data_IF_758708948946
#
_entry.id   IF_758708948946
#
_cell.length_a   1.000
_cell.length_b   1.000
_cell.length_c   1.000
_cell.angle_alpha   90.00
_cell.angle_beta   90.00
_cell.angle_gamma   90.00
#
_symmetry.space_group_name_H-M   'P 1'
#
loop_
_entity.id
_entity.type
_entity.pdbx_description
1 polymer ?
#
# COMPACT_ATOMS: atom_id res chain seq x y z
N UNK A 1 41.60 1.75 19.23
CA UNK A 1 40.62 2.72 19.26
C UNK A 1 39.59 1.94 19.76
N UNK A 2 39.48 1.76 20.96
CA UNK A 2 38.02 1.50 21.31
C UNK A 2 36.70 1.60 21.01
N UNK A 3 36.02 1.41 20.34
CA UNK A 3 34.79 1.72 19.90
C UNK A 3 33.71 1.32 20.84
N UNK A 4 33.57 2.07 22.60
CA UNK A 4 32.64 1.85 23.25
C UNK A 4 31.41 2.49 22.77
N UNK A 5 30.79 1.23 21.75
CA UNK A 5 29.13 1.27 21.44
C UNK A 5 28.49 1.92 22.85
N UNK A 6 27.71 2.53 23.23
CA UNK A 6 27.28 3.55 24.37
C UNK A 6 26.11 2.87 24.30
N UNK A 7 25.98 1.40 24.78
CA UNK A 7 24.75 0.63 24.34
C UNK A 7 23.77 1.32 25.17
N UNK A 8 22.82 2.30 24.37
CA UNK A 8 21.68 2.63 25.09
C UNK A 8 20.75 1.96 26.33
N UNK A 9 20.76 2.28 27.36
CA UNK A 9 20.16 1.75 28.78
C UNK A 9 18.56 1.06 28.12
N UNK A 10 18.26 -0.07 28.89
CA UNK A 10 17.60 -0.80 28.07
C UNK A 10 16.32 0.01 28.38
N UNK A 11 15.13 -0.38 27.45
CA UNK A 11 14.12 0.69 27.85
C UNK A 11 12.74 -0.32 28.87
N UNK A 12 12.35 0.54 30.36
CA UNK A 12 11.65 0.27 30.89
C UNK A 12 10.44 -0.06 29.97
N UNK A 13 9.38 0.89 29.33
CA UNK A 13 8.44 0.95 28.44
C UNK A 13 8.48 1.32 27.15
N UNK A 14 7.83 0.95 26.36
CA UNK A 14 7.54 1.57 25.04
C UNK A 14 6.09 1.13 24.73
N UNK A 15 5.67 2.49 23.77
CA UNK A 15 4.20 2.48 22.88
C UNK A 15 4.53 2.54 21.75
N UNK A 16 3.48 1.53 21.33
CA UNK A 16 3.55 1.54 19.49
C UNK A 16 2.09 2.18 19.50
N UNK A 17 2.51 3.06 18.39
CA UNK A 17 1.30 3.72 17.98
C UNK A 17 0.74 2.40 16.41
N UNK A 18 -0.85 2.23 16.38
CA UNK A 18 -1.15 1.42 15.05
C UNK A 18 -2.59 1.65 15.08
N UNK A 19 -2.95 1.88 13.89
CA UNK A 19 -4.27 1.91 13.43
C UNK A 19 -4.87 0.51 14.10
N UNK A 20 -6.14 0.53 14.45
CA UNK A 20 -7.61 -0.49 14.90
C UNK A 20 -7.44 -1.67 13.48
N UNK A 21 -7.43 -1.40 12.40
CA UNK A 21 -7.36 -2.49 11.42
C UNK A 21 -7.27 -3.87 11.93
N UNK A 22 -7.65 -4.85 12.04
CA UNK A 22 -7.06 -6.33 11.82
C UNK A 22 -5.73 -6.44 11.64
N UNK A 23 -5.13 -6.30 10.36
CA UNK A 23 -4.31 -6.47 9.51
C UNK A 23 -3.22 -5.25 10.38
N UNK A 24 -3.52 -4.13 10.78
CA UNK A 24 -2.45 -3.12 11.53
C UNK A 24 -2.55 -3.58 13.30
N UNK A 25 -3.13 -4.08 13.21
CA UNK A 25 -2.97 -4.79 15.24
C UNK A 25 -1.93 -6.11 15.02
N UNK A 26 -2.54 -6.48 14.00
CA UNK A 26 -1.34 -8.12 13.90
C UNK A 26 0.17 -7.78 13.30
N UNK A 27 0.15 -6.47 12.44
CA UNK A 27 1.46 -5.95 12.74
C UNK A 27 1.98 -5.26 13.89
N UNK A 28 1.52 -4.47 14.67
CA UNK A 28 2.16 -3.87 15.41
C UNK A 28 2.51 -5.20 16.70
N UNK A 29 1.28 -6.27 17.07
CA UNK A 29 1.47 -7.78 17.76
C UNK A 29 2.67 -8.12 17.22
N UNK A 30 3.31 -8.17 15.99
CA UNK A 30 4.25 -9.00 15.47
C UNK A 30 5.55 -8.18 15.86
N UNK A 31 5.61 -7.10 15.82
CA UNK A 31 6.50 -5.86 16.59
C UNK A 31 6.63 -6.11 17.76
N UNK A 32 5.74 -6.00 18.56
CA UNK A 32 5.95 -6.04 19.97
C UNK A 32 6.35 -7.48 20.48
N UNK A 33 6.04 -8.58 19.77
CA UNK A 33 6.38 -10.28 19.88
C UNK A 33 7.80 -9.55 19.48
N UNK A 34 8.60 -9.23 18.94
CA UNK A 34 10.22 -8.92 18.61
C UNK A 34 10.66 -8.31 19.44
N UNK A 35 9.86 -7.15 20.31
CA UNK A 35 10.78 -6.35 21.24
C UNK A 35 10.85 -7.30 22.43
N UNK A 36 9.71 -7.79 22.59
CA UNK A 36 10.06 -8.75 23.94
C UNK A 36 10.82 -9.81 23.67
N UNK A 37 10.73 -10.42 22.67
CA UNK A 37 12.06 -11.26 23.01
C UNK A 37 13.03 -10.66 22.97
N UNK A 38 13.79 -9.51 22.46
CA UNK A 38 14.93 -8.73 22.91
C UNK A 38 15.37 -7.90 23.91
N UNK A 39 13.94 -7.57 24.62
CA UNK A 39 13.88 -7.07 25.89
C UNK A 39 12.80 -7.46 26.43
N UNK A 40 12.87 -8.56 27.70
CA UNK A 40 12.16 -9.21 28.19
C UNK A 40 11.69 -8.62 29.06
N UNK A 41 12.37 -7.53 29.65
CA UNK A 41 11.71 -6.64 30.87
C UNK A 41 11.19 -5.69 30.59
N UNK A 42 11.15 -5.12 29.34
CA UNK A 42 10.41 -3.67 28.86
C UNK A 42 8.77 -4.03 28.59
N UNK A 43 8.15 -3.00 29.33
CA UNK A 43 6.67 -3.57 28.68
C UNK A 43 6.13 -2.53 27.87
N UNK A 44 6.14 -3.28 26.60
CA UNK A 44 5.77 -2.92 25.10
C UNK A 44 4.35 -2.98 25.02
N UNK A 45 3.56 -1.26 24.75
CA UNK A 45 2.35 -1.32 24.81
C UNK A 45 1.69 -1.15 23.63
N UNK A 46 0.46 -1.27 23.17
CA UNK A 46 -0.11 -1.13 21.84
C UNK A 46 -1.08 0.07 21.92
N UNK A 47 -0.78 1.30 21.32
CA UNK A 47 -2.15 2.05 21.23
C UNK A 47 -3.11 2.19 19.56
N UNK A 48 -4.07 1.49 19.82
CA UNK A 48 -4.91 1.74 18.36
C UNK A 48 -5.29 3.09 18.14
N UNK A 49 -5.56 3.72 17.26
CA UNK A 49 -6.05 4.55 16.35
C UNK A 49 -6.69 4.51 15.46
N UNK A 50 -7.98 5.05 15.28
CA UNK A 50 -8.75 5.16 13.85
C UNK A 50 -8.27 6.46 12.82
N UNK A 51 -7.97 6.12 11.69
CA UNK A 51 -7.28 7.31 10.70
C UNK A 51 -8.17 7.94 10.10
N UNK A 52 -8.11 9.03 9.60
CA UNK A 52 -8.78 9.97 8.83
C UNK A 52 -9.22 8.94 7.36
N UNK A 53 -7.67 7.94 6.63
CA UNK A 53 -8.06 7.18 5.38
C UNK A 53 -9.03 5.85 6.00
N UNK A 54 -9.73 5.23 7.51
CA UNK A 54 -10.13 4.43 7.82
C UNK A 54 -11.74 4.49 7.72
N UNK A 55 -11.86 5.99 7.50
CA UNK A 55 -13.30 6.42 7.85
C UNK A 55 -13.64 6.53 6.46
N UNK A 56 -13.14 7.39 5.33
CA UNK A 56 -13.75 7.67 4.27
C UNK A 56 -13.68 6.17 3.42
N UNK A 57 -14.80 5.58 2.94
CA UNK A 57 -15.49 4.21 2.49
C UNK A 57 -15.52 4.46 1.49
N UNK A 58 -16.55 5.61 0.89
CA UNK A 58 -17.20 6.23 0.02
C UNK A 58 -16.41 6.64 -1.53
N UNK A 59 -15.52 6.62 -1.43
CA UNK A 59 -14.94 7.71 -2.55
C UNK A 59 -13.23 6.99 -2.82
N UNK A 60 -12.92 7.12 -3.58
CA UNK A 60 -11.58 6.55 -4.17
C UNK A 60 -10.41 7.11 -3.49
N UNK A 61 -9.37 6.62 -3.14
CA UNK A 61 -8.54 7.42 -2.34
C UNK A 61 -7.85 8.64 -3.16
N UNK A 62 -7.75 8.54 -4.78
CA UNK A 62 -7.09 9.47 -5.84
C UNK A 62 -7.92 10.50 -5.58
N UNK A 63 -9.42 10.66 -5.36
CA UNK A 63 -10.65 11.74 -5.14
C UNK A 63 -9.92 12.39 -3.88
N UNK A 64 -9.69 11.54 -2.67
CA UNK A 64 -9.55 12.52 -1.53
C UNK A 64 -8.56 13.04 -1.19
N UNK A 65 -7.81 13.23 -1.71
CA UNK A 65 -6.43 14.27 -2.50
C UNK A 65 -5.82 14.01 -0.51
N UNK A 66 -4.30 13.01 -0.60
CA UNK A 66 -3.92 13.72 0.51
C UNK A 66 -2.79 12.30 1.00
N UNK A 67 -1.30 13.01 0.93
CA UNK A 67 -0.27 11.92 0.88
C UNK A 67 -0.38 12.04 3.02
N UNK A 68 -0.30 10.82 3.04
CA UNK A 68 -0.54 10.29 4.90
C UNK A 68 -1.77 10.40 5.26
N UNK A 69 -2.73 9.80 4.58
CA UNK A 69 -4.50 9.56 5.12
C UNK A 69 -4.07 8.28 6.34
N UNK A 70 -3.36 7.27 6.39
CA UNK A 70 -3.25 6.54 6.74
C UNK A 70 -1.81 6.75 8.18
N UNK A 71 -1.35 7.67 7.91
CA UNK A 71 -0.03 8.42 8.99
C UNK A 71 -0.31 9.09 10.01
N UNK A 72 -1.22 10.38 9.10
CA UNK A 72 -1.24 11.49 10.53
C UNK A 72 -1.43 11.29 11.70
N UNK A 73 -2.23 10.54 12.17
CA UNK A 73 -2.70 10.48 13.75
C UNK A 73 -1.54 9.80 14.38
N UNK A 74 -0.82 8.85 13.57
CA UNK A 74 0.05 8.46 14.12
C UNK A 74 1.34 8.83 14.30
N UNK A 75 1.71 9.81 13.29
CA UNK A 75 2.66 10.81 13.28
C UNK A 75 2.26 11.83 14.71
N UNK A 76 1.25 12.44 14.77
CA UNK A 76 0.70 12.82 15.54
C UNK A 76 0.75 12.69 17.19
N UNK A 77 0.50 11.01 17.94
CA UNK A 77 0.77 10.22 18.75
C UNK A 77 2.78 10.56 19.22
N UNK A 78 3.09 10.12 18.16
CA UNK A 78 5.20 10.49 18.18
C UNK A 78 5.28 11.30 18.23
N UNK A 79 4.83 12.89 17.84
CA UNK A 79 5.09 14.00 17.82
C UNK A 79 4.42 14.91 19.85
N UNK A 80 3.21 14.37 19.61
CA UNK A 80 2.74 14.45 21.39
C UNK A 80 3.19 13.70 22.41
N UNK A 81 4.55 12.88 22.07
CA UNK A 81 5.14 11.66 22.99
C UNK A 81 4.01 11.15 23.49
N UNK A 82 2.43 10.38 23.12
CA UNK A 82 1.95 9.51 23.68
C UNK A 82 2.22 8.01 23.00
N UNK A 83 3.49 8.43 21.63
CA UNK A 83 3.72 7.08 21.22
C UNK A 83 5.36 7.04 21.33
N UNK A 84 6.09 6.14 21.21
CA UNK A 84 7.35 6.21 21.07
C UNK A 84 7.89 5.65 19.88
N UNK A 85 6.83 4.53 18.70
CA UNK A 85 6.86 4.20 17.89
C UNK A 85 5.79 3.96 16.93
N UNK A 86 5.48 4.02 16.02
CA UNK A 86 4.49 3.37 14.86
C UNK A 86 4.71 2.54 13.80
N UNK A 87 4.24 1.85 13.59
CA UNK A 87 4.20 0.29 12.74
C UNK A 87 3.22 0.48 11.77
N UNK A 88 3.54 0.31 9.92
CA UNK A 88 3.15 0.30 8.77
C UNK A 88 3.94 -0.58 8.29
N UNK A 89 2.38 -0.92 7.53
CA UNK A 89 2.71 -1.31 6.22
C UNK A 89 3.63 -0.64 5.01
N UNK A 90 4.90 -0.35 4.79
CA UNK A 90 6.21 0.31 4.25
C UNK A 90 5.30 0.68 2.89
N UNK A 91 4.52 -0.30 2.13
CA UNK A 91 3.84 0.12 1.02
C UNK A 91 2.81 1.88 0.76
N UNK A 92 2.67 1.98 2.04
CA UNK A 92 1.18 2.97 2.78
C UNK A 92 1.84 3.93 2.99
N UNK A 93 3.32 3.66 3.55
CA UNK A 93 4.03 5.30 3.80
C UNK A 93 5.05 6.52 2.91
N UNK A 94 4.54 7.70 2.90
CA UNK A 94 4.76 8.17 1.93
C UNK A 94 6.28 8.54 1.64
N UNK A 95 6.54 8.42 0.10
CA UNK A 95 7.92 8.49 -0.12
C UNK A 95 9.01 9.46 0.76
N UNK A 96 8.49 10.86 0.94
CA UNK A 96 9.00 11.72 2.12
C UNK A 96 8.25 11.68 3.35
N UNK A 97 8.65 11.27 4.00
CA UNK A 97 8.35 11.75 5.93
C UNK A 97 8.13 13.21 5.84
N UNK A 98 7.26 13.44 6.84
CA UNK A 98 7.48 14.72 7.51
C UNK A 98 8.72 15.12 7.88
N UNK A 99 9.01 16.46 8.36
CA UNK A 99 10.20 16.97 9.00
C UNK A 99 9.84 16.29 10.48
N UNK A 100 10.92 15.71 10.77
CA UNK A 100 10.78 15.12 12.44
C UNK A 100 10.81 13.87 12.25
N UNK A 101 10.81 13.20 11.54
CA UNK A 101 10.11 11.85 11.35
C UNK A 101 11.17 10.66 10.56
N UNK A 102 11.13 9.71 10.61
CA UNK A 102 12.54 8.65 10.42
C UNK A 102 11.83 6.93 10.59
N UNK A 103 12.32 6.28 9.60
CA UNK A 103 11.98 5.58 9.27
C UNK A 103 13.34 4.88 10.22
N UNK A 104 12.90 4.10 11.12
CA UNK A 104 14.15 3.64 12.29
C UNK A 104 14.58 2.04 11.57
N UNK A 105 13.49 1.55 11.31
CA UNK A 105 13.80 -0.08 10.79
C UNK A 105 13.21 -0.22 9.91
N UNK A 106 13.40 -1.40 9.25
CA UNK A 106 12.80 -1.86 7.71
C UNK A 106 12.95 -3.16 8.16
N UNK A 107 11.53 -4.30 8.82
CA UNK A 107 11.68 -5.37 8.75
C UNK A 107 11.83 -6.08 7.75
N UNK A 108 12.57 -7.65 7.69
CA UNK A 108 12.74 -8.48 6.82
C UNK A 108 10.94 -8.78 6.26
N UNK A 109 10.58 -8.79 4.99
CA UNK A 109 10.01 -8.68 3.62
C UNK A 109 9.22 -10.14 4.23
N UNK A 110 7.90 -9.84 3.24
CA UNK A 110 7.09 -11.19 3.50
C UNK A 110 6.73 -11.14 2.27
N UNK A 111 6.42 -11.94 1.13
CA UNK A 111 5.62 -12.34 -0.01
C UNK A 111 5.38 -10.89 -0.56
N UNK A 112 6.13 -10.35 -1.22
CA UNK A 112 5.43 -9.17 -2.43
C UNK A 112 4.46 -8.95 -3.36
N UNK A 113 4.20 -10.68 -3.93
CA UNK A 113 3.19 -10.17 -4.67
C UNK A 113 2.08 -10.05 -4.46
N UNK A 114 1.19 -10.23 -5.53
CA UNK A 114 -0.09 -9.99 -5.25
C UNK A 114 -1.03 -11.33 -5.68
N UNK A 115 -2.51 -11.47 -4.83
CA UNK A 115 -2.96 -12.10 -4.72
C UNK A 115 -4.32 -12.30 -5.40
N UNK A 116 -4.51 -13.41 -6.27
CA UNK A 116 -5.70 -13.13 -6.87
C UNK A 116 -6.57 -14.19 -5.92
N UNK A 117 -7.37 -13.78 -5.50
CA UNK A 117 -8.53 -14.29 -4.51
C UNK A 117 -10.45 -14.32 -5.47
N UNK A 118 -11.08 -15.66 -5.40
CA UNK A 118 -11.66 -15.91 -6.07
C UNK A 118 -12.62 -16.96 -4.68
N UNK A 119 -13.69 -17.06 -5.15
CA UNK A 119 -14.49 -18.29 -4.35
C UNK A 119 -14.76 -19.48 -5.48
N UNK A 120 -14.88 -19.16 -6.70
CA UNK A 120 -15.17 -20.13 -7.62
C UNK A 120 -14.19 -20.61 -8.82
N UNK A 121 -13.17 -19.53 -8.62
CA UNK A 121 -12.35 -19.45 -9.76
C UNK A 121 -10.50 -19.52 -9.38
N UNK A 122 -9.96 -20.29 -10.19
CA UNK A 122 -8.41 -20.24 -9.52
C UNK A 122 -7.67 -19.48 -10.68
N UNK A 123 -7.96 -18.60 -11.13
CA UNK A 123 -7.06 -17.59 -12.00
C UNK A 123 -7.76 -16.28 -12.43
N UNK A 124 -7.10 -15.47 -12.57
CA UNK A 124 -7.12 -14.36 -13.73
C UNK A 124 -7.73 -14.81 -15.24
N UNK A 125 -7.37 -15.77 -15.82
CA UNK A 125 -7.41 -16.44 -17.10
C UNK A 125 -8.36 -17.21 -16.93
N UNK A 126 -9.19 -17.23 -15.98
CA UNK A 126 -10.30 -18.87 -15.93
C UNK A 126 -11.54 -17.95 -16.10
N UNK A 127 -11.55 -16.73 -15.66
CA UNK A 127 -12.90 -15.11 -15.30
C UNK A 127 -13.16 -15.84 -16.68
N UNK A 128 -14.52 -15.99 -17.05
CA UNK A 128 -15.32 -15.30 -18.23
C UNK A 128 -15.72 -14.22 -18.64
N UNK A 129 -15.85 -13.79 -19.76
CA UNK A 129 -16.07 -12.17 -19.95
C UNK A 129 -17.32 -11.77 -19.73
N UNK A 130 -17.01 -10.63 -19.17
CA UNK A 130 -17.78 -9.69 -18.50
C UNK A 130 -17.50 -9.78 -16.34
N UNK A 131 -17.04 -11.03 -15.92
CA UNK A 131 -16.33 -10.93 -15.14
C UNK A 131 -15.88 -9.82 -14.18
N UNK A 132 -16.36 -9.49 -13.05
CA UNK A 132 -15.90 -8.16 -12.22
C UNK A 132 -14.90 -8.48 -11.27
N UNK A 133 -13.62 -7.77 -11.91
CA UNK A 133 -12.84 -7.89 -10.74
C UNK A 133 -12.56 -6.61 -10.01
N UNK A 134 -12.44 -7.09 -8.71
CA UNK A 134 -12.30 -5.65 -7.69
C UNK A 134 -10.68 -5.48 -7.27
N UNK A 135 -10.69 -4.05 -7.64
CA UNK A 135 -9.74 -3.69 -6.98
C UNK A 135 -9.69 -2.41 -6.80
N UNK A 136 -8.89 -1.10 -5.79
CA UNK A 136 -8.84 0.34 -5.81
C UNK A 136 -7.36 0.49 -6.29
N UNK A 137 -6.53 -0.06 -6.60
CA UNK A 137 -5.10 0.10 -6.91
C UNK A 137 -5.23 0.38 -8.47
N UNK A 138 -4.57 1.53 -8.93
CA UNK A 138 -4.88 2.00 -10.37
C UNK A 138 -3.46 1.07 -11.32
N UNK A 139 -2.18 0.50 -10.43
CA UNK A 139 -1.68 -0.55 -10.70
C UNK A 139 -2.07 -1.61 -10.80
N UNK A 140 -2.82 -2.41 -10.45
CA UNK A 140 -3.47 -3.68 -10.50
C UNK A 140 -4.72 -3.45 -11.62
N UNK A 141 -5.32 -2.30 -11.54
CA UNK A 141 -6.36 -1.99 -13.02
C UNK A 141 -5.60 -2.21 -14.53
N UNK A 142 -4.24 -0.85 -14.48
CA UNK A 142 -3.78 -1.26 -15.55
C UNK A 142 -3.18 -2.72 -16.02
N UNK A 143 -2.31 -3.11 -15.31
CA UNK A 143 -2.23 -5.06 -15.85
C UNK A 143 -3.41 -5.86 -15.96
N UNK A 144 -4.59 -5.66 -15.12
CA UNK A 144 -5.95 -6.70 -15.31
C UNK A 144 -5.98 -5.86 -16.85
N UNK A 145 -6.42 -4.39 -17.28
CA UNK A 145 -6.86 -4.19 -18.66
C UNK A 145 -5.98 -4.15 -19.86
N UNK A 146 -4.66 -4.74 -19.62
CA UNK A 146 -3.82 -5.03 -20.23
C UNK A 146 -3.59 -6.38 -20.85
N UNK A 147 -3.72 -7.09 -19.57
CA UNK A 147 -3.61 -8.94 -20.23
C UNK A 147 -4.91 -9.08 -20.26
N UNK A 148 -6.08 -9.06 -19.58
CA UNK A 148 -7.51 -9.15 -19.69
C UNK A 148 -8.59 -8.33 -20.12
N UNK A 149 -8.36 -7.95 -21.01
CA UNK A 149 -8.95 -6.62 -21.15
C UNK A 149 -11.23 -6.79 -21.93
N UNK A 150 -11.27 -8.67 -21.76
CA UNK A 150 -12.19 -9.17 -21.58
C UNK A 150 -13.04 -9.06 -20.16
N UNK A 151 -12.40 -8.70 -19.16
CA UNK A 151 -12.55 -8.35 -17.34
C UNK A 151 -13.10 -6.59 -17.34
N UNK A 152 -14.33 -6.83 -16.48
CA UNK A 152 -14.40 -5.50 -15.68
C UNK A 152 -13.86 -5.60 -14.75
N UNK A 153 -13.03 -4.09 -14.26
CA UNK A 153 -12.33 -3.86 -13.03
C UNK A 153 -13.54 -3.14 -12.68
N UNK A 154 -13.84 -2.84 -11.09
CA UNK A 154 -14.43 -2.00 -10.10
C UNK A 154 -13.67 -1.92 -8.92
N UNK A 155 -13.92 -0.17 -8.48
CA UNK A 155 -13.55 -0.31 -7.16
C UNK A 155 -14.06 -1.02 -6.14
N UNK A 156 -12.78 -1.41 -5.19
CA UNK A 156 -12.91 -2.00 -4.09
C UNK A 156 -11.98 -1.55 -3.10
N UNK A 157 -13.23 -1.10 -1.87
CA UNK A 157 -12.41 -0.27 -0.99
C UNK A 157 -13.18 -1.25 0.59
N UNK A 158 -12.28 -0.60 1.75
CA UNK A 158 -12.35 -1.42 2.99
C UNK A 158 -10.65 -1.84 3.55
N UNK A 159 -11.07 -2.34 5.04
CA UNK A 159 -10.03 -3.27 4.91
C UNK A 159 -9.80 -4.81 4.48
N UNK A 160 -9.10 -5.45 4.56
CA UNK A 160 -8.99 -6.75 4.20
C UNK A 160 -10.46 -7.93 4.26
N UNK A 161 -10.82 -7.44 5.50
CA UNK A 161 -11.75 -8.46 5.96
C UNK A 161 -13.12 -7.64 5.32
N UNK A 162 -13.58 -6.67 5.18
CA UNK A 162 -14.16 -5.64 4.68
C UNK A 162 -14.55 -6.18 3.03
N UNK A 163 -12.91 -6.05 2.21
CA UNK A 163 -12.51 -6.82 0.56
C UNK A 163 -13.10 -8.12 0.90
N UNK A 164 -13.09 -9.31 1.51
CA UNK A 164 -13.36 -10.69 1.59
C UNK A 164 -14.61 -10.55 1.65
N UNK A 165 -15.62 -9.94 3.16
CA UNK A 165 -16.88 -10.03 2.83
C UNK A 165 -17.62 -9.35 1.86
N UNK A 166 -17.18 -8.56 0.63
CA UNK A 166 -18.00 -8.14 -0.40
C UNK A 166 -17.31 -9.37 -1.39
N UNK A 167 -16.37 -10.28 -1.36
CA UNK A 167 -16.23 -11.30 -2.41
C UNK A 167 -17.31 -12.13 -2.03
N UNK A 168 -17.49 -12.15 -0.74
CA UNK A 168 -17.94 -13.72 -0.06
C UNK A 168 -19.63 -13.50 -0.53
N UNK A 169 -20.08 -12.16 -0.28
CA UNK A 169 -21.58 -11.79 -1.00
C UNK A 169 -21.83 -11.82 -2.66
N UNK A 170 -20.66 -11.82 -3.63
CA UNK A 170 -20.75 -12.34 -4.88
C UNK A 170 -20.49 -10.51 -5.30
N UNK A 171 -20.54 -9.88 -4.56
CA UNK A 171 -20.39 -8.34 -5.24
C UNK A 171 -19.46 -8.02 -6.46
N UNK A 172 -18.20 -9.07 -6.52
CA UNK A 172 -16.91 -9.38 -7.36
C UNK A 172 -16.78 -11.00 -8.14
N UNK A 173 -16.66 -11.46 -8.56
CA UNK A 173 -16.16 -12.77 -9.24
C UNK A 173 -14.78 -12.87 -8.59
N UNK A 174 -14.11 -11.97 -8.61
CA UNK A 174 -12.59 -12.34 -7.74
C UNK A 174 -12.45 -10.65 -7.36
N UNK A 175 -11.25 -10.71 -6.61
CA UNK A 175 -10.38 -9.59 -5.84
C UNK A 175 -8.96 -9.68 -6.00
N UNK A 176 -8.20 -8.62 -6.21
CA UNK A 176 -6.61 -9.04 -6.01
C UNK A 176 -6.00 -8.00 -4.95
N UNK A 177 -5.48 -8.92 -3.74
CA UNK A 177 -4.88 -8.26 -2.98
C UNK A 177 -3.54 -8.34 -2.64
N UNK A 178 -2.58 -8.01 -1.81
CA UNK A 178 -1.38 -8.39 -1.30
C UNK A 178 -1.30 -9.56 -0.49
N UNK A 179 -0.62 -10.28 -1.27
CA UNK A 179 -0.19 -11.86 -0.56
C UNK A 179 0.03 -11.63 0.93
N UNK A 180 1.09 -10.92 1.53
CA UNK A 180 1.36 -10.84 2.29
C UNK A 180 0.65 -10.36 3.48
N UNK A 181 -0.62 -9.50 3.45
CA UNK A 181 -2.11 -9.24 4.21
C UNK A 181 -2.61 -10.18 4.38
N UNK A 182 -2.94 -11.61 3.43
CA UNK A 182 -3.37 -12.81 3.88
C UNK A 182 -2.40 -13.86 4.22
N UNK A 183 -1.21 -13.83 4.54
CA UNK A 183 -0.89 -14.76 4.83
C UNK A 183 -0.36 -14.10 6.32
N UNK A 184 -0.37 -12.73 6.76
CA UNK A 184 -0.04 -12.61 8.26
C UNK A 184 -1.61 -12.53 9.01
N UNK A 185 -2.43 -13.05 8.19
CA UNK A 185 -3.82 -12.84 9.53
C UNK A 185 -4.19 -14.40 9.30
N UNK A 186 -3.39 -14.97 8.68
CA UNK A 186 -3.61 -16.57 8.32
C UNK A 186 -4.29 -17.30 7.46
N UNK A 187 -4.69 -16.41 6.40
CA UNK A 187 -6.35 -16.26 5.13
C UNK A 187 -5.27 -17.04 4.31
N UNK A 188 -4.36 -17.57 4.08
CA UNK A 188 -3.43 -18.57 3.30
C UNK A 188 -4.29 -18.93 2.09
N UNK A 189 -5.14 -19.74 2.64
CA UNK A 189 -5.92 -20.73 2.15
C UNK A 189 -6.96 -20.23 1.11
N UNK A 190 -7.24 -18.82 1.41
CA UNK A 190 -7.79 -17.67 0.56
C UNK A 190 -7.14 -17.60 -0.56
N UNK A 191 -6.01 -17.55 -1.29
CA UNK A 191 -5.51 -17.48 -2.28
C UNK A 191 -5.44 -18.13 -2.89
N UNK A 192 -6.07 -18.14 -4.44
CA UNK A 192 -5.93 -19.49 -5.25
C UNK A 192 -5.33 -19.51 -6.17
N UNK A 193 -4.45 -18.14 -6.80
CA UNK A 193 -3.16 -18.32 -7.06
C UNK A 193 -2.11 -16.91 -6.70
N UNK A 194 -0.99 -17.28 -6.56
CA UNK A 194 -0.11 -15.62 -6.85
C UNK A 194 0.34 -15.41 -8.00
N UNK A 195 -0.08 -13.88 -8.29
CA UNK A 195 0.80 -13.15 -9.52
C UNK A 195 1.65 -13.15 -9.63
N UNK A 196 2.64 -14.24 -10.35
CA UNK A 196 4.35 -13.49 -10.57
C UNK A 196 4.61 -11.89 -10.80
N UNK A 197 5.59 -11.42 -11.33
CA UNK A 197 6.16 -10.31 -11.12
C UNK A 197 6.21 -10.16 -12.14
N UNK A 198 6.44 -11.08 -13.02
CA UNK A 198 6.75 -11.09 -14.43
C UNK A 198 4.98 -10.83 -14.94
N UNK A 199 4.11 -10.89 -14.52
CA UNK A 199 2.85 -10.60 -14.72
C UNK A 199 2.09 -9.07 -13.91
N UNK A 200 2.69 -9.41 -13.02
CA UNK A 200 2.14 -7.78 -11.86
C UNK A 200 3.67 -7.33 -11.53
N UNK A 201 4.30 -6.23 -11.59
CA UNK A 201 4.99 -5.75 -10.65
C UNK A 201 4.73 -5.40 -9.36
N UNK A 202 5.10 -5.68 -8.23
CA UNK A 202 4.70 -5.54 -6.78
C UNK A 202 5.01 -3.61 -6.86
N UNK A 203 3.68 -3.40 -5.61
CA UNK A 203 4.27 -1.67 -5.17
C UNK A 203 5.43 -1.46 -4.33
N UNK A 204 6.16 -0.14 -4.45
CA UNK A 204 7.44 -0.68 -3.77
C UNK A 204 6.85 -0.29 -2.29
N UNK A 205 7.69 -1.31 -1.66
CA UNK A 205 8.06 -1.77 -0.54
C UNK A 205 6.74 -2.99 0.06
N UNK A 206 5.67 -3.08 -0.58
CA UNK A 206 4.87 -4.40 -0.83
C UNK A 206 5.86 -5.41 -0.29
N UNK A 207 4.96 -6.17 1.02
CA UNK A 207 5.06 -7.26 1.83
C UNK A 207 5.91 -6.48 3.06
N UNK A 208 7.19 -5.36 3.44
CA UNK A 208 7.66 -5.13 4.07
C UNK A 208 7.01 -4.45 5.16
N UNK A 209 7.16 -4.34 6.44
CA UNK A 209 7.21 -3.17 7.41
C UNK A 209 7.97 -2.18 7.74
N UNK A 210 7.51 -0.98 8.05
CA UNK A 210 8.42 -0.09 8.29
C UNK A 210 7.99 0.60 9.93
N UNK A 211 9.18 0.74 10.83
CA UNK A 211 8.70 1.03 11.71
C UNK A 211 9.02 2.74 12.20
N UNK A 212 8.65 3.67 12.33
CA UNK A 212 8.79 4.87 11.98
C UNK A 212 8.77 5.77 13.66
N UNK A 213 9.70 6.55 13.68
CA UNK A 213 9.77 7.01 15.19
C UNK A 213 10.27 8.83 14.83
N UNK A 214 10.26 9.71 15.97
CA UNK A 214 10.58 10.75 15.55
C UNK A 214 12.28 11.18 15.38
N UNK A 215 12.95 11.20 14.96
CA UNK A 215 14.05 11.65 14.05
C UNK A 215 14.70 11.94 15.48
N UNK A 216 14.72 12.64 16.16
CA UNK A 216 15.52 13.16 17.42
C UNK A 216 15.38 11.83 18.24
N UNK A 217 14.94 10.79 18.35
CA UNK A 217 15.04 9.43 19.27
C UNK A 217 16.08 8.79 18.88
N UNK A 218 17.35 8.62 18.84
CA UNK A 218 18.31 8.08 18.84
C UNK A 218 18.84 7.07 19.79
N UNK A 219 17.95 6.93 20.55
CA UNK A 219 17.78 5.90 21.82
C UNK A 219 17.04 4.48 21.46
N UNK A 220 15.67 5.34 20.92
CA UNK A 220 14.63 4.32 20.09
C UNK A 220 15.15 3.76 18.97
N UNK A 221 15.72 4.47 18.00
CA UNK A 221 17.03 3.93 17.06
C UNK A 221 17.58 2.52 17.17
N UNK A 222 18.67 3.02 18.08
CA UNK A 222 19.48 1.87 19.05
C UNK A 222 18.50 0.88 18.97
N UNK A 223 17.04 1.30 19.85
CA UNK A 223 16.72 -0.33 20.42
C UNK A 223 15.80 -1.22 19.17
N UNK A 224 15.56 -0.65 18.15
CA UNK A 224 14.79 -0.80 16.45
C UNK A 224 16.14 -1.39 15.90
N UNK A 225 16.91 -0.80 15.83
CA UNK A 225 18.32 -1.61 14.86
C UNK A 225 18.23 -3.29 14.50
N UNK A 226 18.21 -4.38 15.37
CA UNK A 226 18.00 -5.30 16.10
C UNK A 226 16.98 -5.88 14.86
N UNK A 227 15.52 -5.34 14.78
CA UNK A 227 15.08 -5.24 13.64
C UNK A 227 14.69 -4.92 12.52
N UNK A 228 16.33 -4.60 12.26
CA UNK A 228 16.29 -3.23 10.63
C UNK A 228 16.96 -4.81 9.74
N UNK A 229 16.22 -5.37 8.65
CA UNK A 229 17.08 -6.13 7.61
C UNK A 229 17.66 -5.38 6.33
N UNK A 230 19.11 -5.59 6.64
CA UNK A 230 19.59 -4.50 5.62
C UNK A 230 19.20 -5.08 3.99
N UNK A 231 19.21 -6.17 3.99
CA UNK A 231 18.91 -6.65 2.33
C UNK A 231 17.30 -5.97 1.57
N UNK A 232 16.47 -6.14 2.62
CA UNK A 232 15.65 -5.83 2.66
C UNK A 232 15.25 -4.17 2.38
N UNK A 233 15.70 -3.34 3.46
CA UNK A 233 15.81 -1.73 3.35
C UNK A 233 16.46 -1.29 2.22
N UNK A 234 17.92 -2.13 1.43
CA UNK A 234 18.20 -2.20 0.18
C UNK A 234 17.73 -1.98 -0.71
N UNK A 235 16.68 -3.04 -0.82
CA UNK A 235 15.89 -3.41 -1.54
C UNK A 235 14.62 -2.26 -1.99
N UNK A 236 14.13 -1.97 -0.58
CA UNK A 236 12.80 -1.06 -0.81
C UNK A 236 13.07 0.19 -0.86
N UNK A 237 14.38 0.97 -0.47
CA UNK A 237 14.88 1.97 -0.89
C UNK A 237 14.82 2.22 -2.40
N UNK A 238 15.36 1.23 -2.90
CA UNK A 238 15.64 1.57 -4.28
C UNK A 238 14.36 1.20 -4.89
N UNK A 239 13.28 0.88 -5.10
CA UNK A 239 11.95 0.83 -5.24
C UNK A 239 11.20 1.92 -4.80
N UNK A 240 11.53 2.86 -3.32
CA UNK A 240 10.66 3.87 -3.55
C UNK A 240 11.44 4.83 -3.99
N UNK A 241 12.93 4.63 -4.39
CA UNK A 241 13.83 6.01 -5.22
C UNK A 241 13.11 6.26 -6.35
N UNK A 242 12.71 5.03 -6.81
CA UNK A 242 11.79 5.12 -8.31
C UNK A 242 10.33 5.70 -8.26
N UNK A 243 9.82 5.51 -7.34
CA UNK A 243 8.05 6.29 -6.85
C UNK A 243 8.22 8.05 -6.77
N UNK A 244 9.57 8.30 -6.04
CA UNK A 244 10.13 9.21 -5.35
C UNK A 244 10.40 10.22 -6.74
N UNK A 245 11.13 9.61 -7.51
CA UNK A 245 11.39 9.88 -8.73
C UNK A 245 10.31 10.89 -9.93
N UNK A 246 9.24 9.92 -9.73
CA UNK A 246 8.10 9.59 -10.34
C UNK A 246 6.86 10.32 -9.67
N UNK A 247 7.28 11.19 -8.26
CA UNK A 247 6.26 12.49 -7.89
C UNK A 247 5.58 11.58 -7.00
N UNK A 248 5.72 9.93 -6.62
CA UNK A 248 5.51 9.35 -5.46
C UNK A 248 4.03 9.29 -4.62
N UNK A 249 2.72 9.43 -5.65
CA UNK A 249 1.26 9.07 -5.42
C UNK A 249 0.97 7.58 -5.77
N UNK A 250 0.20 7.08 -4.67
CA UNK A 250 -0.50 6.23 -5.17
C UNK A 250 -1.85 6.19 -5.70
N UNK A 251 -1.85 7.50 -6.60
CA UNK A 251 -2.61 7.86 -7.64
C UNK A 251 -2.21 8.00 -9.22
N UNK A 252 -0.88 6.84 -9.10
CA UNK A 252 -0.48 6.71 -10.28
C UNK A 252 -0.14 5.39 -10.14
N UNK A 253 -0.41 4.76 -11.61
CA UNK A 253 -0.43 3.26 -12.13
C UNK A 253 1.39 3.01 -11.99
N UNK A 254 2.03 2.98 -10.71
CA UNK A 254 3.31 2.71 -10.59
C UNK A 254 3.49 1.31 -9.85
N UNK A 255 4.60 1.05 -10.79
CA UNK A 255 5.33 -0.71 -9.92
C UNK A 255 7.00 -0.03 -9.79
N UNK A 256 7.52 -0.98 -8.81
CA UNK A 256 8.95 -0.89 -8.33
C UNK A 256 9.26 -2.12 -7.34
N UNK A 257 9.72 -2.87 -8.73
CA UNK A 257 10.18 -4.15 -7.40
C UNK A 257 11.90 -4.52 -7.34
N UNK A 258 12.08 -4.74 -6.52
CA UNK A 258 13.73 -5.52 -6.49
C UNK A 258 14.21 -6.69 -5.88
N UNK A 259 14.70 -7.15 -6.18
CA UNK A 259 15.29 -8.73 -5.84
C UNK A 259 17.05 -8.84 -6.15
N UNK A 260 17.24 -9.94 -4.59
CA UNK A 260 18.58 -9.98 -5.39
C UNK A 260 18.91 -11.19 -5.27
N UNK A 261 19.60 -11.66 -6.70
CA UNK A 261 20.30 -12.43 -7.08
C UNK A 261 21.78 -12.32 -7.50
N UNK A 262 22.60 -13.31 -7.08
CA UNK A 262 23.71 -13.65 -7.28
C UNK A 262 25.06 -12.37 -6.58
N UNK A 263 24.33 -11.77 -5.00
CA UNK A 263 24.79 -10.54 -4.93
C UNK A 263 25.02 -9.43 -5.52
N UNK A 264 23.85 -8.97 -6.40
CA UNK A 264 22.85 -8.27 -7.48
C UNK A 264 21.89 -8.08 -6.82
N UNK A 265 21.42 -6.44 -6.73
CA UNK A 265 20.71 -6.09 -6.14
C UNK A 265 19.88 -6.08 -7.97
N UNK A 266 18.71 -6.40 -8.56
CA UNK A 266 18.35 -6.17 -9.78
C UNK A 266 16.54 -5.49 -9.29
N UNK A 267 16.67 -3.80 -9.96
CA UNK A 267 15.46 -3.81 -9.70
C UNK A 267 14.62 -3.22 -11.11
N UNK A 268 13.09 -3.78 -11.17
CA UNK A 268 12.38 -3.37 -12.33
C UNK A 268 11.48 -2.63 -11.69
N UNK A 269 11.18 -1.16 -12.84
CA UNK A 269 9.83 -0.31 -12.77
C UNK A 269 8.98 -0.27 -13.64
N UNK A 270 7.69 -0.26 -13.77
CA UNK A 270 6.93 0.24 -14.75
C UNK A 270 6.01 1.12 -14.13
N UNK A 271 5.79 2.40 -15.10
CA UNK A 271 4.60 3.00 -15.24
C UNK A 271 3.28 2.94 -16.49
N UNK A 272 1.86 3.09 -15.96
CA UNK A 272 1.08 3.20 -17.10
C UNK A 272 0.37 3.65 -16.87
N UNK A 273 -0.40 4.55 -18.07
CA UNK A 273 -1.97 4.59 -18.16
C UNK A 273 -3.24 3.58 -17.39
N UNK A 274 -4.26 3.97 -16.57
CA UNK A 274 -4.83 3.41 -16.35
C UNK A 274 -5.87 2.06 -17.24
N UNK A 275 -5.95 2.55 -18.12
CA UNK A 275 -6.31 1.97 -19.23
C UNK A 275 -5.47 0.90 -20.28
N UNK A 276 -4.29 1.07 -19.67
CA UNK A 276 -2.97 0.42 -20.48
C UNK A 276 -2.63 1.38 -22.01
N UNK A 277 -3.44 2.04 -22.69
CA UNK A 277 -3.18 2.26 -23.56
C UNK A 277 -1.44 3.26 -23.82
N UNK A 278 -0.73 3.26 -22.98
CA UNK A 278 0.58 3.46 -22.67
C UNK A 278 1.39 2.33 -21.42
N UNK A 279 2.42 1.82 -21.60
CA UNK A 279 2.91 1.00 -20.79
C UNK A 279 4.27 1.30 -20.81
N UNK A 280 5.18 2.03 -19.82
CA UNK A 280 6.62 2.24 -20.04
C UNK A 280 7.37 1.08 -18.83
N UNK A 281 8.56 0.43 -19.51
CA UNK A 281 9.16 -0.37 -18.27
C UNK A 281 10.71 -0.29 -18.34
N UNK A 282 11.23 0.06 -17.43
CA UNK A 282 12.69 0.00 -17.38
C UNK A 282 12.91 -1.20 -16.31
N UNK A 283 14.71 -1.71 -15.79
CA UNK A 283 15.13 -2.42 -15.76
C UNK A 283 17.01 -2.39 -15.48
N UNK A 284 17.35 -2.80 -14.16
CA UNK A 284 18.88 -2.49 -13.98
C UNK A 284 19.17 -3.40 -12.87
N UNK A 285 20.40 -4.28 -12.82
CA UNK A 285 20.63 -4.46 -11.65
C UNK A 285 22.52 -3.79 -11.55
N UNK A 286 22.74 -4.04 -10.31
CA UNK A 286 23.93 -3.57 -9.74
C UNK A 286 24.37 -3.81 -8.30
N UNK A 287 25.29 -4.01 -8.06
CA UNK A 287 25.89 -4.30 -6.30
C UNK A 287 25.72 -3.24 -5.61
N UNK A 288 24.82 -3.78 -4.93
CA UNK A 288 24.42 -2.67 -3.64
C UNK A 288 25.23 -2.92 -2.39
N UNK A 289 26.16 -2.59 -2.04
CA UNK A 289 26.69 -2.70 -1.01
C UNK A 289 26.48 -1.88 0.02
N UNK A 290 25.92 -0.42 -0.23
CA UNK A 290 25.70 0.52 0.27
C UNK A 290 23.68 0.98 0.36
N UNK A 291 22.78 1.93 1.07
CA UNK A 291 22.33 1.75 0.55
C UNK A 291 22.06 3.02 -0.28
N UNK A 292 22.78 3.74 -0.47
CA UNK A 292 23.11 4.96 -1.44
C UNK A 292 23.33 4.40 -2.53
N UNK A 293 24.12 2.78 -2.92
CA UNK A 293 24.08 2.34 -4.28
C UNK A 293 22.55 1.86 -4.32
N UNK A 294 21.89 1.43 -3.44
CA UNK A 294 20.55 1.16 -3.91
C UNK A 294 19.82 2.00 -4.30
N UNK A 295 19.93 3.15 -3.76
CA UNK A 295 19.19 5.04 -4.03
C UNK A 295 19.62 4.77 -5.52
N UNK A 296 20.94 4.87 -5.67
CA UNK A 296 21.52 5.16 -7.41
C UNK A 296 21.07 4.30 -8.24
N UNK A 297 20.65 2.71 -8.00
CA UNK A 297 20.13 2.03 -8.71
C UNK A 297 18.50 2.75 -9.00
N UNK A 298 17.90 2.67 -8.02
CA UNK A 298 16.42 3.42 -7.93
C UNK A 298 16.41 4.49 -9.00
N UNK A 299 17.33 5.56 -8.98
CA UNK A 299 17.50 7.07 -9.28
C UNK A 299 17.67 6.79 -11.07
N UNK A 300 18.73 5.69 -11.38
CA UNK A 300 18.58 4.91 -13.04
C UNK A 300 17.73 4.59 -13.64
N UNK A 301 16.49 3.81 -12.89
CA UNK A 301 15.58 3.36 -12.95
C UNK A 301 14.51 4.16 -13.83
N UNK A 302 14.72 5.12 -12.54
CA UNK A 302 13.91 6.06 -12.84
C UNK A 302 13.92 7.09 -13.47
N UNK A 303 15.40 7.62 -14.18
CA UNK A 303 15.73 8.28 -15.22
C UNK A 303 15.40 7.71 -16.38
N UNK A 304 15.41 6.32 -16.88
CA UNK A 304 15.39 5.64 -17.99
C UNK A 304 13.72 6.30 -18.13
N UNK A 305 12.95 5.38 -17.08
CA UNK A 305 11.23 5.81 -17.04
C UNK A 305 10.79 7.47 -17.50
N UNK A 306 11.81 8.53 -16.76
CA UNK A 306 11.14 9.76 -17.47
C UNK A 306 11.92 9.61 -18.83
N UNK A 307 12.98 8.98 -19.31
CA UNK A 307 13.90 9.27 -20.79
C UNK A 307 12.50 9.01 -21.36
N UNK A 308 11.63 8.10 -21.12
CA UNK A 308 10.46 7.19 -22.06
C UNK A 308 9.91 8.33 -22.26
N UNK A 309 9.23 9.21 -21.44
CA UNK A 309 8.09 9.84 -20.84
C UNK A 309 7.07 10.09 -19.92
N UNK A 310 7.76 9.19 -18.70
CA UNK A 310 6.95 9.23 -17.94
C UNK A 310 6.43 9.85 -17.49
N UNK A 311 7.05 11.19 -17.23
CA UNK A 311 6.36 12.45 -16.49
C UNK A 311 5.21 13.39 -17.12
N UNK A 312 4.46 12.71 -18.84
CA UNK A 312 3.86 12.92 -19.03
C UNK A 312 2.77 12.12 -18.69
N UNK A 313 2.90 10.55 -18.24
CA UNK A 313 1.56 10.12 -17.74
C UNK A 313 1.48 10.39 -16.39
N UNK A 314 2.49 10.98 -15.49
CA UNK A 314 2.05 11.55 -14.32
C UNK A 314 1.06 12.65 -14.79
N UNK A 315 1.62 13.99 -15.78
CA UNK A 315 0.58 14.68 -16.00
C UNK A 315 -0.66 14.83 -16.48
N UNK A 316 -0.59 13.78 -17.15
CA UNK A 316 -1.81 13.55 -17.61
C UNK A 316 -2.93 12.61 -16.43
N UNK A 317 -2.17 12.08 -15.41
CA UNK A 317 -3.15 11.38 -14.70
C UNK A 317 -3.14 12.39 -13.70
N UNK A 318 -2.66 13.61 -13.14
CA UNK A 318 -3.01 15.06 -12.61
C UNK A 318 -3.65 16.16 -13.23
N UNK A 319 -3.66 15.90 -14.32
CA UNK A 319 -4.94 16.97 -14.86
C UNK A 319 -6.94 15.98 -14.98
N UNK A 320 -6.13 14.97 -15.25
CA UNK A 320 -7.45 13.98 -15.21
C UNK A 320 -8.02 14.22 -14.11
N UNK A 321 -7.04 14.20 -12.75
CA UNK A 321 -7.75 14.34 -11.33
C UNK A 321 -8.46 15.49 -11.24
N UNK A 322 -7.74 16.80 -11.54
CA UNK A 322 -8.26 17.88 -11.58
C UNK A 322 -9.65 18.54 -12.35
N UNK A 323 -9.65 17.89 -13.15
CA UNK A 323 -10.72 17.96 -14.31
C UNK A 323 -12.24 16.89 -13.42
N UNK A 324 -11.78 15.96 -12.66
CA UNK A 324 -13.05 15.56 -11.80
C UNK A 324 -13.25 16.45 -10.75
N UNK A 325 -12.75 17.01 -9.93
CA UNK A 325 -12.76 18.03 -8.49
C UNK A 325 -13.06 19.31 -9.13
N UNK A 326 -13.80 19.55 -10.32
CA UNK A 326 -14.23 20.65 -10.72
C UNK A 326 -15.18 21.18 -10.78
N UNK A 327 -16.04 22.06 -10.28
CA UNK A 327 -17.45 22.26 -9.84
C UNK A 327 -18.47 21.90 -11.23
N UNK A 328 -18.32 21.30 -11.97
CA UNK A 328 -19.12 20.70 -13.07
C UNK A 328 -19.07 19.96 -12.97
N UNK A 329 -19.08 18.51 -11.72
CA UNK A 329 -19.44 17.27 -12.03
C UNK A 329 -20.96 17.30 -11.22
N UNK A 330 -21.54 17.32 -12.95
CA UNK A 330 -23.34 17.07 -12.92
C UNK A 330 -23.53 15.54 -11.62
N UNK A 331 -23.97 15.41 -10.81
CA UNK A 331 -24.64 14.19 -10.07
C UNK A 331 -25.49 13.37 -10.93
N UNK A 332 -24.97 12.06 -11.19
CA UNK A 332 -25.17 10.96 -11.97
C UNK A 332 -26.71 11.00 -12.12
N UNK A 333 -27.82 11.36 -12.73
CA UNK A 333 -29.55 11.11 -12.31
C UNK A 333 -29.25 10.21 -12.66
N UNK A 334 -29.92 9.31 -11.12
CA UNK A 334 -30.40 8.27 -10.91
C UNK A 334 -31.84 8.76 -11.75
N UNK A 335 -32.60 7.75 -13.03
CA UNK A 335 -33.45 7.63 -13.16
C UNK A 335 -34.13 6.55 -12.60
N UNK A 336 -35.18 7.13 -11.78
CA UNK A 336 -36.73 7.30 -11.24
C UNK A 336 -37.68 6.96 -12.05
N UNK A 337 -38.19 6.63 -13.15
CA UNK A 337 -39.96 6.45 -13.42
C UNK A 337 -40.84 6.52 -12.47
N UNK A 338 -41.42 7.38 -12.02
CA UNK A 338 -42.24 8.08 -11.49
C UNK A 338 -43.50 7.47 -12.70
N UNK A 339 -44.16 6.63 -12.31
CA UNK A 339 -45.14 6.37 -12.99
C UNK A 339 -46.86 7.16 -12.27
N UNK A 340 -47.47 8.02 -12.80
CA UNK A 340 -48.83 8.32 -12.29
C UNK A 340 -49.97 8.21 -13.02
N UNK A 341 -50.54 6.84 -12.34
CA UNK A 341 -52.35 6.69 -12.40
C UNK A 341 -52.73 5.80 -11.16
N UNK A 342 -53.77 6.81 -10.55
CA UNK A 342 -54.99 7.03 -11.33
C UNK A 342 -55.80 7.49 -9.91
N UNK A 343 -57.02 8.29 -10.00
CA UNK A 343 -57.78 8.90 -9.33
C UNK A 343 -58.84 7.52 -9.55
N UNK A 344 -59.76 7.66 -8.57
CA UNK A 344 -60.72 7.51 -8.04
C UNK A 344 -61.56 8.08 -6.91
N UNK A 345 -62.30 8.35 -6.73
CA UNK A 345 -63.74 9.32 -6.26
C UNK A 345 -63.93 8.24 -4.77
N UNK A 346 -64.95 8.62 -4.10
CA UNK A 346 -65.30 8.30 -3.06
C UNK A 346 -66.75 7.64 -3.33
N UNK A 347 -67.89 7.78 -2.52
CA UNK A 347 -68.28 8.69 -1.17
C UNK A 347 -68.49 7.69 0.38
N UNK A 348 -68.55 8.55 0.97
CA UNK A 348 -69.65 8.31 1.99
C UNK A 348 -70.63 6.89 2.51
N UNK A 349 -70.77 7.20 3.97
CA UNK A 349 -71.85 6.62 4.62
C UNK A 349 -72.12 5.51 5.51
N UNK A 350 -71.82 5.42 6.77
CA UNK A 350 -72.56 5.88 8.12
C UNK A 350 -71.51 5.20 9.06
#
# INVERSE_FOLDING_TARGET
MNSETLSAPMPRTLVIASRESRLAMWQAEHVQAALHKLYPACDVKIVGMTTRGDQILDRTLSKVGGKGLFVKELEQALAEGRADLAVHSLKDVPMELPEGFTLAAIMEREDPRDAFVSNDYDSLAALPAGSVVGTSSLRRESMIRARYPHLDVKPLRGNLDTRLAKLDRGDYAAIILAAAGLKRLGLGARIRALIEPEDSLPAAGQGALGIEIRADRADIAAWLAPLHDDATAKAVEAERMVSRALGGSCTVPLAAYAQWHDGKLALRGTIAMPDASRVLAAQEATAASTLDDAMALGRRVADDLIAQGALEIVRALADAAQAADGPNAAPASGGGAHNPTGAGEGPASR
#
